data_IF_883362971594
#
_entry.id   IF_883362971594
#
_cell.length_a   1.000
_cell.length_b   1.000
_cell.length_c   1.000
_cell.angle_alpha   90.00
_cell.angle_beta   90.00
_cell.angle_gamma   90.00
#
_symmetry.space_group_name_H-M   'P 1'
#
loop_
_entity.id
_entity.type
_entity.pdbx_description
1 polymer ?
#
# COMPACT_ATOMS: atom_id res chain seq x y z
N UNK A 1 7.93 -9.35 16.54
CA UNK A 1 6.61 -8.69 16.37
C UNK A 1 7.24 -7.26 16.65
N UNK A 2 6.54 -6.79 15.54
CA UNK A 2 6.97 -5.06 15.78
C UNK A 2 7.30 -4.48 16.29
N UNK A 3 8.26 -3.50 15.83
CA UNK A 3 8.46 -2.39 17.87
C UNK A 3 8.01 -1.48 17.39
N UNK A 4 6.55 -1.15 16.58
CA UNK A 4 5.64 0.29 16.79
C UNK A 4 4.38 -0.54 16.69
N UNK A 5 3.85 -1.26 17.38
CA UNK A 5 2.31 -1.75 17.32
C UNK A 5 1.17 0.02 16.72
N UNK A 6 1.47 1.06 17.13
CA UNK A 6 0.78 2.05 16.78
C UNK A 6 0.63 2.51 14.72
N UNK A 7 1.65 1.90 14.19
CA UNK A 7 1.82 2.00 12.67
C UNK A 7 0.67 0.90 12.18
N UNK A 8 -0.04 0.03 12.68
CA UNK A 8 -0.40 -0.97 11.88
C UNK A 8 -2.41 -1.00 12.52
N UNK A 9 -2.37 -0.07 13.97
CA UNK A 9 -3.72 -0.07 14.44
C UNK A 9 -4.46 1.52 14.60
N UNK A 10 -5.53 1.21 14.61
CA UNK A 10 -6.10 2.75 14.48
C UNK A 10 -5.62 3.81 15.53
N UNK A 11 -5.65 4.86 15.13
CA UNK A 11 -5.25 6.37 15.84
C UNK A 11 -6.99 6.96 16.73
N UNK A 12 -7.70 6.80 15.36
CA UNK A 12 -8.87 7.93 15.91
C UNK A 12 -10.10 6.60 15.69
N UNK A 13 -10.09 5.96 14.60
CA UNK A 13 -11.09 5.38 13.85
C UNK A 13 -11.17 3.78 14.21
N UNK A 14 -11.71 3.09 15.08
CA UNK A 14 -11.93 1.62 14.70
C UNK A 14 -13.23 1.05 13.40
N UNK A 15 -12.72 0.09 13.01
CA UNK A 15 -13.59 -0.37 11.62
C UNK A 15 -12.85 -1.70 11.77
N UNK A 16 -14.43 -2.88 12.09
CA UNK A 16 -14.01 -3.95 12.52
C UNK A 16 -13.72 -4.89 13.68
N UNK A 17 -13.82 -5.79 13.88
CA UNK A 17 -13.60 -6.40 15.37
C UNK A 17 -12.13 -6.62 15.72
N UNK A 18 -11.00 -5.70 15.34
CA UNK A 18 -9.83 -6.41 15.83
C UNK A 18 -9.76 -4.61 16.99
N UNK A 19 -10.13 -3.71 16.54
CA UNK A 19 -9.99 -2.41 17.98
C UNK A 19 -11.76 -2.20 18.52
N UNK A 20 -12.30 -2.74 18.50
CA UNK A 20 -13.53 -2.82 19.03
C UNK A 20 -13.78 -2.15 20.56
N UNK A 21 -14.69 -0.88 20.74
CA UNK A 21 -14.48 -0.75 22.20
C UNK A 21 -13.07 -0.07 22.57
N UNK A 22 -11.93 0.53 21.87
CA UNK A 22 -10.33 0.49 22.63
C UNK A 22 -10.65 1.84 23.28
N UNK A 23 -10.54 1.96 24.55
CA UNK A 23 -10.63 3.14 25.38
C UNK A 23 -10.39 4.47 24.89
N UNK A 24 -9.42 4.12 23.99
CA UNK A 24 -9.05 5.76 22.99
C UNK A 24 -9.73 6.21 21.90
N UNK A 25 -10.67 4.63 21.43
CA UNK A 25 -11.25 4.75 20.11
C UNK A 25 -13.09 5.36 20.45
N UNK A 26 -13.16 5.33 21.30
CA UNK A 26 -14.68 6.16 22.33
C UNK A 26 -15.41 6.46 20.79
N UNK A 27 -14.89 8.00 21.27
CA UNK A 27 -15.46 8.99 20.75
C UNK A 27 -15.81 8.62 19.47
N UNK A 28 -15.57 7.90 18.61
CA UNK A 28 -15.80 7.60 17.32
C UNK A 28 -17.04 6.74 16.97
N UNK A 29 -17.53 6.31 18.27
CA UNK A 29 -18.38 4.93 18.32
C UNK A 29 -19.89 5.87 18.06
N UNK A 30 -20.04 7.31 18.76
CA UNK A 30 -20.97 8.26 18.78
C UNK A 30 -21.36 8.72 16.88
N UNK A 31 -20.25 8.87 16.17
CA UNK A 31 -20.19 9.37 15.04
C UNK A 31 -20.94 8.01 14.05
N UNK A 32 -20.43 7.03 14.35
CA UNK A 32 -20.98 5.38 13.76
C UNK A 32 -22.41 5.78 14.32
N UNK A 33 -22.86 5.75 15.27
CA UNK A 33 -24.16 5.63 15.57
C UNK A 33 -25.05 6.60 15.30
N UNK A 34 -24.83 7.80 14.84
CA UNK A 34 -25.58 8.83 14.42
C UNK A 34 -25.41 8.05 12.85
N UNK A 35 -23.88 7.70 11.94
CA UNK A 35 -24.45 7.52 10.56
C UNK A 35 -25.61 6.30 10.58
N UNK A 36 -25.52 5.75 11.67
CA UNK A 36 -26.75 4.46 11.23
C UNK A 36 -27.89 5.10 11.59
N UNK A 37 -28.05 5.74 12.89
CA UNK A 37 -29.44 6.74 12.30
C UNK A 37 -29.77 7.09 10.91
N UNK A 38 -28.87 7.90 10.68
CA UNK A 38 -29.11 8.30 9.65
C UNK A 38 -29.36 7.27 8.32
N UNK A 39 -28.37 6.31 8.29
CA UNK A 39 -28.52 4.75 7.28
C UNK A 39 -30.02 4.92 7.33
N UNK A 40 -30.89 4.68 8.34
CA UNK A 40 -31.84 4.16 9.21
C UNK A 40 -32.92 4.78 8.11
N UNK A 41 -33.13 6.06 8.09
CA UNK A 41 -33.80 7.42 7.30
C UNK A 41 -33.50 6.89 5.94
N UNK A 42 -32.88 6.18 5.23
CA UNK A 42 -32.63 5.98 3.91
C UNK A 42 -32.38 4.41 3.32
N UNK A 43 -33.16 3.75 4.31
CA UNK A 43 -33.32 1.95 3.92
C UNK A 43 -34.74 2.07 3.53
N UNK A 44 -35.09 1.26 2.12
CA UNK A 44 -35.88 1.81 0.83
C UNK A 44 -37.19 1.46 2.01
N UNK A 45 -37.18 0.17 2.87
CA UNK A 45 -38.53 -0.38 3.06
C UNK A 45 -38.26 -1.09 4.66
N UNK A 46 -36.92 -0.81 5.23
CA UNK A 46 -36.60 -1.98 6.55
C UNK A 46 -36.04 -1.47 7.42
N UNK A 47 -36.21 -1.67 8.94
CA UNK A 47 -35.17 -1.40 9.85
C UNK A 47 -34.29 -1.76 9.88
N UNK A 48 -33.07 -1.11 10.90
CA UNK A 48 -31.91 -1.23 10.77
C UNK A 48 -31.89 -2.74 11.35
N UNK A 49 -32.84 -3.29 12.37
CA UNK A 49 -32.91 -4.74 12.92
C UNK A 49 -32.73 -5.36 11.90
N UNK A 50 -33.64 -5.69 11.08
CA UNK A 50 -33.76 -6.68 9.75
C UNK A 50 -32.33 -6.57 8.79
N UNK A 51 -31.54 -5.36 9.02
CA UNK A 51 -29.88 -5.20 8.30
C UNK A 51 -29.26 -6.52 9.46
N UNK A 52 -28.98 -5.79 10.34
CA UNK A 52 -28.47 -7.05 11.40
C UNK A 52 -28.83 -7.98 11.36
N UNK A 53 -29.67 -8.56 11.08
CA UNK A 53 -30.64 -10.11 11.23
C UNK A 53 -29.92 -10.45 9.85
N UNK A 54 -29.79 -10.08 8.59
CA UNK A 54 -28.92 -10.41 7.27
C UNK A 54 -27.47 -10.49 7.88
N UNK A 55 -26.86 -9.76 8.46
CA UNK A 55 -25.42 -10.05 8.61
C UNK A 55 -24.97 -10.65 9.56
N UNK A 56 -26.31 -10.99 10.50
CA UNK A 56 -26.27 -12.14 11.62
C UNK A 56 -25.87 -13.57 10.45
N UNK A 57 -26.96 -14.16 9.36
CA UNK A 57 -26.48 -15.52 8.67
C UNK A 57 -24.97 -15.17 7.89
N UNK A 58 -24.46 -13.84 7.56
CA UNK A 58 -23.52 -13.99 7.01
C UNK A 58 -21.97 -13.81 8.03
N UNK A 59 -22.01 -14.11 9.30
CA UNK A 59 -21.52 -14.46 10.46
C UNK A 59 -20.46 -14.97 10.06
N UNK A 60 -20.64 -16.50 9.42
CA UNK A 60 -19.21 -17.55 9.85
C UNK A 60 -18.23 -16.91 8.52
N UNK A 61 -18.85 -15.92 7.84
CA UNK A 61 -17.89 -16.04 5.96
C UNK A 61 -16.93 -14.59 7.06
N UNK A 62 -17.87 -13.63 7.91
CA UNK A 62 -17.31 -12.41 8.10
C UNK A 62 -15.82 -12.76 8.83
N UNK A 63 -16.34 -13.84 10.21
CA UNK A 63 -15.25 -14.53 10.68
C UNK A 63 -14.19 -14.89 10.05
N UNK A 64 -14.02 -16.04 8.67
CA UNK A 64 -13.36 -15.93 7.76
C UNK A 64 -12.44 -15.17 7.40
N UNK A 65 -12.84 -13.76 7.53
CA UNK A 65 -11.89 -13.08 6.92
C UNK A 65 -11.36 -12.21 7.65
N UNK A 66 -11.24 -12.71 9.04
CA UNK A 66 -10.52 -12.19 10.35
C UNK A 66 -9.60 -13.30 10.42
N UNK A 67 -8.12 -13.30 10.53
CA UNK A 67 -7.10 -14.22 11.34
C UNK A 67 -7.00 -14.88 12.45
N UNK A 68 -7.90 -13.92 13.29
CA UNK A 68 -7.90 -14.12 14.71
C UNK A 68 -9.25 -14.44 15.13
N UNK A 69 -9.07 -15.19 16.15
CA UNK A 69 -10.48 -15.90 16.55
C UNK A 69 -11.25 -14.70 17.40
N UNK A 70 -12.36 -14.61 17.04
CA UNK A 70 -13.39 -13.04 17.41
C UNK A 70 -13.85 -13.80 18.39
N UNK A 71 -13.80 -12.94 19.82
CA UNK A 71 -14.56 -13.52 21.08
C UNK A 71 -16.02 -12.75 20.94
N UNK A 72 -16.96 -12.92 20.10
CA UNK A 72 -18.15 -12.15 20.10
C UNK A 72 -19.04 -13.09 19.74
N UNK A 73 -20.34 -13.19 20.11
CA UNK A 73 -21.31 -13.56 19.99
C UNK A 73 -21.90 -13.05 18.35
N UNK A 74 -22.71 -13.78 17.78
CA UNK A 74 -23.32 -13.17 15.96
C UNK A 74 -23.98 -12.15 16.30
N UNK A 75 -24.35 -12.02 16.93
CA UNK A 75 -25.36 -10.33 17.30
C UNK A 75 -24.73 -9.45 17.09
N UNK A 76 -24.01 -9.44 18.55
CA UNK A 76 -22.95 -8.60 18.65
C UNK A 76 -22.07 -8.38 17.42
N UNK A 77 -21.09 -9.18 16.75
CA UNK A 77 -20.40 -8.71 15.24
C UNK A 77 -21.55 -8.39 14.76
N UNK A 78 -22.88 -8.68 14.34
CA UNK A 78 -23.45 -7.93 13.07
C UNK A 78 -23.96 -6.93 13.16
N UNK A 79 -23.93 -6.46 14.63
CA UNK A 79 -24.06 -5.07 14.95
C UNK A 79 -23.18 -4.05 14.82
N UNK A 80 -21.93 -4.52 14.87
CA UNK A 80 -20.39 -4.02 15.00
C UNK A 80 -20.09 -3.66 13.27
N UNK A 81 -20.49 -4.41 12.62
CA UNK A 81 -20.22 -4.18 11.22
C UNK A 81 -21.36 -3.63 10.83
N UNK A 82 -22.77 -3.53 11.47
CA UNK A 82 -23.42 -2.56 10.69
C UNK A 82 -23.56 -1.09 10.63
N UNK A 83 -22.74 -0.36 12.20
CA UNK A 83 -22.45 0.47 12.86
C UNK A 83 -21.06 1.05 11.68
N UNK A 84 -20.34 0.24 11.84
CA UNK A 84 -19.00 0.78 11.06
C UNK A 84 -19.05 1.01 9.58
N UNK A 85 -19.63 0.23 8.92
CA UNK A 85 -20.25 -0.18 7.87
C UNK A 85 -21.27 1.90 7.44
N UNK A 86 -22.03 1.85 8.10
CA UNK A 86 -22.91 3.02 8.07
C UNK A 86 -21.93 3.75 7.89
N UNK A 87 -20.95 3.97 8.87
CA UNK A 87 -19.91 5.06 9.31
C UNK A 87 -19.03 5.47 7.53
N UNK A 88 -18.59 4.21 7.18
CA UNK A 88 -17.76 3.91 6.48
C UNK A 88 -18.49 4.28 4.73
N UNK A 89 -19.74 4.13 4.79
CA UNK A 89 -20.44 4.78 3.78
C UNK A 89 -20.72 5.82 3.53
N UNK A 90 -20.95 6.97 5.11
CA UNK A 90 -21.32 8.11 5.02
C UNK A 90 -20.30 8.68 4.69
N UNK A 91 -18.81 8.17 5.53
CA UNK A 91 -17.46 9.25 4.60
C UNK A 91 -17.29 8.72 3.46
N UNK A 92 -17.66 7.84 2.58
CA UNK A 92 -17.26 7.61 1.23
C UNK A 92 -18.48 8.30 0.32
N UNK A 93 -19.11 8.56 0.74
CA UNK A 93 -19.86 9.71 -0.26
C UNK A 93 -19.21 10.27 -0.46
N UNK A 94 -18.44 11.02 0.02
CA UNK A 94 -17.65 12.63 0.33
C UNK A 94 -16.34 12.67 -1.15
N UNK A 95 -16.32 11.04 -1.45
CA UNK A 95 -15.47 10.86 -2.65
C UNK A 95 -16.41 10.10 -3.80
N UNK A 96 -17.42 10.01 -3.96
CA UNK A 96 -18.63 9.81 -4.65
C UNK A 96 -18.13 10.88 -6.26
N UNK A 97 -17.60 10.30 -7.26
CA UNK A 97 -17.20 10.84 -8.74
C UNK A 97 -18.55 11.20 -9.08
N UNK A 98 -19.47 12.39 -8.95
CA UNK A 98 -20.21 12.80 -9.95
C UNK A 98 -19.77 14.09 -10.68
N UNK A 99 -19.83 13.41 -12.16
CA UNK A 99 -19.51 14.78 -13.37
C UNK A 99 -20.38 15.46 -12.65
N UNK A 100 -20.59 16.87 -12.16
CA UNK A 100 -21.27 17.93 -12.61
C UNK A 100 -22.74 18.12 -12.24
N UNK A 101 -23.59 18.76 -11.00
CA UNK A 101 -24.50 19.41 -10.82
C UNK A 101 -25.73 18.59 -9.80
N UNK A 102 -25.83 18.82 -8.73
CA UNK A 102 -26.67 18.93 -8.53
C UNK A 102 -27.85 17.65 -7.51
N UNK A 103 -27.05 17.02 -6.68
CA UNK A 103 -27.78 16.85 -5.42
C UNK A 103 -27.54 17.43 -4.22
N UNK A 104 -27.75 18.14 -3.45
CA UNK A 104 -27.60 18.70 -2.43
C UNK A 104 -26.18 17.59 -1.35
N UNK A 105 -25.15 18.43 -0.99
CA UNK A 105 -24.13 18.14 -0.13
C UNK A 105 -25.16 17.99 1.22
N UNK A 106 -25.32 16.94 1.42
CA UNK A 106 -26.37 16.52 2.82
C UNK A 106 -25.40 15.73 3.43
N UNK A 107 -24.14 16.71 3.69
CA UNK A 107 -23.53 16.19 5.28
C UNK A 107 -23.72 16.75 5.95
N UNK A 108 -24.60 15.82 6.62
CA UNK A 108 -25.43 16.47 8.25
C UNK A 108 -23.96 17.41 9.20
N UNK A 109 -24.89 18.42 9.64
CA UNK A 109 -23.97 19.32 10.66
C UNK A 109 -23.40 18.25 11.53
N UNK A 110 -23.24 17.25 11.87
CA UNK A 110 -22.60 16.56 12.81
C UNK A 110 -21.36 16.03 12.73
N UNK A 111 -21.48 15.41 11.50
CA UNK A 111 -20.17 14.94 10.96
C UNK A 111 -19.30 16.37 9.84
N UNK A 112 -20.21 17.44 9.87
CA UNK A 112 -19.27 18.42 9.30
C UNK A 112 -18.20 18.68 9.54
N UNK A 113 -17.73 18.82 10.48
CA UNK A 113 -15.78 19.16 10.80
C UNK A 113 -15.43 18.04 10.95
N UNK A 114 -15.79 16.37 10.58
CA UNK A 114 -14.86 15.42 10.42
C UNK A 114 -14.50 15.10 8.94
N UNK A 115 -15.70 15.67 8.13
CA UNK A 115 -15.79 16.00 6.33
C UNK A 115 -15.26 16.77 5.86
N UNK A 116 -14.99 17.54 6.72
CA UNK A 116 -14.15 18.89 5.76
C UNK A 116 -13.66 19.05 4.66
N UNK A 117 -13.30 18.69 3.42
CA UNK A 117 -12.44 18.47 2.32
C UNK A 117 -11.88 19.78 2.53
N UNK A 118 -12.50 21.06 3.01
CA UNK A 118 -10.98 22.17 2.52
C UNK A 118 -9.86 21.71 4.17
N UNK A 119 -8.65 21.68 3.13
CA UNK A 119 -7.25 20.80 3.48
C UNK A 119 -6.69 20.99 4.72
N UNK A 120 -7.13 21.29 5.95
CA UNK A 120 -7.17 22.11 7.38
C UNK A 120 -7.33 21.89 8.29
N UNK A 121 -8.15 20.61 8.43
CA UNK A 121 -8.52 19.76 9.61
C UNK A 121 -7.86 18.62 9.57
N UNK A 122 -7.34 18.17 11.20
CA UNK A 122 -6.81 17.16 11.46
C UNK A 122 -7.41 15.91 11.28
N UNK A 123 -8.98 16.30 11.92
CA UNK A 123 -9.67 14.73 11.85
C UNK A 123 -9.69 13.67 10.63
N UNK A 124 -9.67 14.59 9.56
CA UNK A 124 -10.17 13.93 8.21
C UNK A 124 -8.85 13.21 8.04
N UNK A 125 -7.81 13.57 7.48
CA UNK A 125 -6.49 12.62 7.70
C UNK A 125 -6.29 11.70 8.41
N UNK A 126 -6.72 12.00 9.83
CA UNK A 126 -6.77 11.10 10.64
C UNK A 126 -7.57 9.73 10.20
N UNK A 127 -8.44 9.83 10.00
CA UNK A 127 -9.95 8.98 9.63
C UNK A 127 -9.22 8.16 8.56
N UNK A 128 -8.96 9.32 7.51
CA UNK A 128 -8.00 8.76 6.02
C UNK A 128 -6.76 7.34 5.95
N UNK A 129 -6.28 7.65 7.20
CA UNK A 129 -5.05 6.69 7.67
C UNK A 129 -5.53 5.37 8.17
N UNK A 130 -6.51 5.51 9.27
CA UNK A 130 -6.99 4.72 10.12
C UNK A 130 -7.69 3.86 9.06
N UNK A 131 -8.45 4.37 8.01
CA UNK A 131 -9.54 3.58 7.09
C UNK A 131 -8.64 2.51 6.34
N UNK A 132 -7.21 3.07 5.64
CA UNK A 132 -6.19 1.99 5.06
C UNK A 132 -5.35 1.56 5.86
N UNK A 133 -5.33 0.99 7.28
CA UNK A 133 -4.62 0.44 8.39
C UNK A 133 -4.93 -1.12 8.49
N UNK A 134 -3.98 -2.24 7.84
CA UNK A 134 -4.24 -3.58 7.55
C UNK A 134 -5.21 -4.20 8.72
N UNK A 135 -5.22 -3.36 9.75
CA UNK A 135 -5.90 -4.39 11.05
C UNK A 135 -6.87 -3.34 11.33
N UNK A 136 -7.19 -2.39 10.27
CA UNK A 136 -8.48 -1.70 10.14
C UNK A 136 -9.71 -1.97 8.91
N UNK A 137 -9.54 -3.29 8.85
CA UNK A 137 -10.38 -3.64 7.34
C UNK A 137 -11.50 -4.03 7.78
N UNK A 138 -12.46 -3.84 6.92
CA UNK A 138 -13.85 -4.58 6.45
C UNK A 138 -14.36 -5.04 5.60
N UNK A 139 -14.74 -6.25 5.30
CA UNK A 139 -14.58 -7.01 4.32
C UNK A 139 -15.88 -6.57 3.35
N UNK A 140 -15.53 -6.19 1.92
CA UNK A 140 -16.20 -6.14 0.98
C UNK A 140 -17.56 -5.92 0.67
N UNK A 141 -17.80 -6.99 0.43
CA UNK A 141 -19.01 -8.22 0.35
C UNK A 141 -19.62 -7.59 1.51
N UNK A 142 -20.16 -6.97 2.99
CA UNK A 142 -20.56 -5.89 4.01
C UNK A 142 -20.60 -4.70 3.24
N UNK A 143 -19.97 -4.43 2.95
CA UNK A 143 -19.96 -2.78 2.39
C UNK A 143 -21.17 -2.80 1.48
N UNK A 144 -20.94 -3.90 0.41
CA UNK A 144 -21.97 -3.93 -0.41
C UNK A 144 -23.06 -4.74 -0.34
N UNK A 145 -23.43 -5.28 0.57
CA UNK A 145 -25.03 -5.83 1.86
C UNK A 145 -25.32 -4.49 1.99
N UNK A 146 -25.06 -3.62 2.86
CA UNK A 146 -25.63 -2.53 2.90
C UNK A 146 -26.09 -1.84 2.40
N UNK A 147 -25.20 -1.72 1.17
CA UNK A 147 -25.66 -0.07 0.11
C UNK A 147 -26.84 -1.35 -0.78
N UNK A 148 -27.03 -2.42 -0.98
CA UNK A 148 -27.85 -3.42 -0.97
C UNK A 148 -29.84 -2.99 -0.48
N UNK A 149 -29.55 -2.47 0.79
CA UNK A 149 -30.30 -1.85 1.65
C UNK A 149 -31.20 -0.39 1.25
N UNK A 150 -29.80 0.23 0.13
CA UNK A 150 -30.40 1.60 0.19
C UNK A 150 -30.49 1.73 -1.19
N UNK A 151 -30.63 0.66 -2.29
CA UNK A 151 -30.94 1.09 -3.36
C UNK A 151 -32.07 -0.09 -3.74
N UNK A 152 -32.61 0.51 -5.14
CA UNK A 152 -33.91 -0.27 -5.57
C UNK A 152 -33.17 -1.63 -6.19
N UNK A 153 -31.99 -1.51 -6.56
CA UNK A 153 -30.87 -2.41 -7.59
C UNK A 153 -29.99 -3.09 -7.23
N UNK A 154 -29.19 -3.93 -7.52
CA UNK A 154 -28.02 -4.47 -7.02
C UNK A 154 -26.95 -3.74 -7.64
N UNK A 155 -26.91 -3.31 -8.88
CA UNK A 155 -26.18 -2.97 -10.05
C UNK A 155 -26.42 -1.10 -9.54
N UNK A 156 -26.86 -0.85 -9.10
CA UNK A 156 -27.32 0.69 -8.70
C UNK A 156 -26.47 0.81 -7.78
N UNK A 157 -26.67 -0.27 -6.53
CA UNK A 157 -25.44 -0.02 -5.40
C UNK A 157 -24.16 -0.46 -5.50
N UNK A 158 -23.66 -1.41 -6.71
CA UNK A 158 -22.48 -1.33 -7.38
C UNK A 158 -21.92 -0.38 -7.82
N UNK A 159 -22.42 0.04 -8.84
CA UNK A 159 -22.18 1.33 -9.27
C UNK A 159 -21.42 2.55 -8.03
N UNK A 160 -22.78 3.20 -7.27
CA UNK A 160 -22.34 3.46 -6.31
C UNK A 160 -21.22 3.27 -5.73
N UNK A 161 -20.93 2.43 -4.92
CA UNK A 161 -19.76 1.70 -4.41
C UNK A 161 -18.58 1.79 -5.16
N UNK A 162 -18.51 1.68 -6.34
CA UNK A 162 -17.53 2.06 -7.38
C UNK A 162 -17.04 3.48 -7.68
N UNK A 163 -17.78 4.14 -7.74
CA UNK A 163 -17.90 5.70 -7.84
C UNK A 163 -17.23 5.95 -6.59
N UNK A 164 -17.33 5.94 -5.29
CA UNK A 164 -16.40 6.34 -3.94
C UNK A 164 -15.77 5.58 -3.64
N UNK A 165 -15.54 3.75 -3.96
CA UNK A 165 -14.40 3.71 -3.51
C UNK A 165 -13.11 4.01 -4.83
N UNK A 166 -13.62 4.26 -5.83
CA UNK A 166 -12.34 4.75 -7.03
C UNK A 166 -12.39 6.03 -6.76
N UNK A 167 -13.27 7.06 -6.15
CA UNK A 167 -13.09 8.56 -5.38
C UNK A 167 -12.17 8.26 -4.47
N UNK A 168 -12.03 7.46 -3.49
CA UNK A 168 -11.18 7.63 -2.15
C UNK A 168 -10.05 6.79 -2.77
N UNK A 169 -9.66 5.86 -3.56
CA UNK A 169 -8.17 5.50 -4.56
C UNK A 169 -7.21 6.58 -4.96
N UNK A 170 -8.25 7.48 -5.47
CA UNK A 170 -7.80 8.50 -6.52
C UNK A 170 -6.99 9.39 -5.37
N UNK A 171 -7.34 9.76 -4.10
CA UNK A 171 -6.94 10.96 -3.24
C UNK A 171 -5.87 10.07 -2.68
N UNK A 172 -6.13 9.02 -2.27
CA UNK A 172 -4.86 8.27 -1.71
C UNK A 172 -3.80 7.68 -2.74
N UNK A 173 -3.56 7.47 -3.63
CA UNK A 173 -2.99 7.30 -4.15
C UNK A 173 -1.76 8.00 -4.78
N UNK A 174 -0.38 7.46 -4.73
CA UNK A 174 0.58 8.44 -5.04
C UNK A 174 0.25 8.70 -6.14
N UNK A 175 0.35 8.14 -7.27
CA UNK A 175 0.36 7.98 -8.56
C UNK A 175 -0.41 9.13 -8.98
N UNK A 176 -0.35 10.22 -9.75
CA UNK A 176 -1.39 11.32 -10.29
C UNK A 176 -2.22 11.14 -11.72
N UNK A 177 -1.33 10.10 -12.44
CA UNK A 177 -1.98 9.84 -13.56
C UNK A 177 -2.30 8.43 -13.70
N UNK A 178 -2.57 7.43 -12.89
CA UNK A 178 -3.35 6.37 -13.19
C UNK A 178 -5.33 6.48 -13.11
N UNK A 179 -5.14 5.98 -14.97
CA UNK A 179 -6.48 6.24 -15.55
C UNK A 179 -6.71 4.79 -15.06
N UNK A 180 -7.65 5.16 -14.24
CA UNK A 180 -8.28 3.40 -13.37
C UNK A 180 -9.50 3.10 -14.28
N UNK A 181 -9.26 1.88 -14.22
CA UNK A 181 -10.14 1.29 -15.24
C UNK A 181 -11.62 1.44 -14.78
N UNK A 182 -12.58 1.77 -15.70
CA UNK A 182 -14.35 1.69 -15.32
C UNK A 182 -14.95 0.55 -14.97
N UNK A 183 -13.63 -0.56 -15.65
CA UNK A 183 -14.07 -2.06 -15.51
C UNK A 183 -13.72 -3.00 -14.71
N UNK A 184 -13.16 -2.41 -13.45
CA UNK A 184 -12.66 -3.03 -12.72
C UNK A 184 -13.70 -3.85 -11.10
N UNK A 185 -13.63 -4.87 -11.58
CA UNK A 185 -14.53 -5.90 -10.76
C UNK A 185 -14.10 -5.93 -9.13
N UNK A 186 -15.06 -4.42 -8.29
CA UNK A 186 -14.91 -4.22 -6.98
C UNK A 186 -15.31 -5.64 -6.64
N UNK A 187 -15.36 -6.47 -6.48
CA UNK A 187 -16.31 -7.35 -5.88
C UNK A 187 -15.58 -8.99 -5.82
N UNK A 188 -14.42 -8.28 -6.45
CA UNK A 188 -13.16 -9.66 -6.49
C UNK A 188 -12.39 -9.29 -5.30
N UNK A 189 -12.36 -8.60 -4.49
CA UNK A 189 -11.50 -7.68 -3.70
C UNK A 189 -11.72 -7.74 -2.44
N UNK A 190 -11.18 -8.69 -1.56
CA UNK A 190 -11.53 -9.08 -0.18
C UNK A 190 -11.88 -7.59 0.65
N UNK A 191 -11.63 -6.16 0.65
CA UNK A 191 -11.50 -4.93 1.32
C UNK A 191 -10.90 -3.80 0.79
N UNK A 192 -11.00 -2.93 1.53
CA UNK A 192 -10.21 -1.74 0.74
C UNK A 192 -8.88 -1.18 0.58
N UNK A 193 -8.13 -2.20 1.50
CA UNK A 193 -6.34 -2.32 1.09
C UNK A 193 -6.48 -3.06 0.12
N UNK A 194 -6.94 -3.97 0.15
CA UNK A 194 -6.58 -5.35 -1.14
C UNK A 194 -6.62 -4.39 -2.42
N UNK A 195 -7.99 -3.42 -2.51
CA UNK A 195 -8.58 -2.59 -3.60
C UNK A 195 -7.28 -2.13 -4.18
N UNK A 196 -7.32 -1.10 -3.10
CA UNK A 196 -5.90 0.20 -3.21
C UNK A 196 -4.78 -0.74 -3.82
N UNK A 197 -3.99 -1.93 -3.17
CA UNK A 197 -3.18 -2.44 -3.42
C UNK A 197 -3.46 -2.97 -5.20
N UNK A 198 -4.36 -3.54 -5.44
CA UNK A 198 -4.77 -3.91 -7.29
C UNK A 198 -4.82 -2.52 -7.77
N UNK A 199 -4.75 -1.14 -7.25
CA UNK A 199 -4.69 -0.38 -8.36
C UNK A 199 -3.26 0.23 -8.54
N UNK A 200 -2.82 0.28 -7.05
CA UNK A 200 -1.67 0.66 -7.12
C UNK A 200 -0.67 0.33 -7.76
N UNK A 201 -0.94 -0.98 -7.87
CA UNK A 201 0.50 -2.07 -8.33
C UNK A 201 -0.17 -3.10 -9.56
N UNK A 202 0.56 -2.67 -10.70
CA UNK A 202 0.26 -3.04 -11.51
C UNK A 202 0.29 -4.81 -11.94
N UNK A 203 -0.60 -5.30 -12.69
CA UNK A 203 -1.02 -6.43 -12.55
C UNK A 203 0.15 -7.23 -13.79
N UNK A 204 1.32 -7.92 -13.78
CA UNK A 204 2.01 -8.73 -13.96
C UNK A 204 1.56 -9.54 -15.09
N UNK A 205 0.43 -9.56 -16.09
CA UNK A 205 0.28 -10.56 -17.27
C UNK A 205 1.43 -11.28 -18.15
N UNK A 206 2.25 -12.41 -17.75
CA UNK A 206 3.41 -13.24 -18.30
C UNK A 206 4.31 -12.41 -18.55
N UNK A 207 5.57 -13.28 -18.54
CA UNK A 207 7.05 -12.49 -18.64
C UNK A 207 7.47 -11.89 -20.26
N UNK A 208 7.74 -11.07 -20.53
CA UNK A 208 8.69 -10.33 -21.68
C UNK A 208 9.75 -11.37 -21.82
N UNK A 209 9.85 -11.85 -22.76
CA UNK A 209 11.39 -12.27 -23.29
C UNK A 209 11.85 -11.10 -23.55
N UNK A 210 13.34 -10.72 -23.11
CA UNK A 210 14.27 -10.09 -23.67
C UNK A 210 15.26 -10.63 -23.43
N UNK A 211 15.95 -10.83 -25.22
CA UNK A 211 16.98 -11.50 -25.45
C UNK A 211 18.31 -10.62 -25.48
N UNK A 212 19.07 -11.25 -24.91
CA UNK A 212 20.67 -10.89 -24.25
C UNK A 212 21.14 -10.93 -26.04
N UNK A 213 21.53 -9.45 -26.60
CA UNK A 213 23.12 -9.14 -27.43
C UNK A 213 23.67 -8.86 -26.86
N UNK A 214 24.45 -10.38 -26.53
CA UNK A 214 25.82 -9.83 -25.88
C UNK A 214 27.13 -9.16 -27.11
N UNK A 215 26.80 -7.76 -26.70
CA UNK A 215 28.18 -7.02 -27.33
C UNK A 215 29.59 -7.36 -27.38
N UNK A 216 30.06 -8.52 -28.15
CA UNK A 216 31.50 -8.26 -28.12
C UNK A 216 32.17 -7.06 -28.58
N UNK A 217 33.45 -7.18 -27.68
CA UNK A 217 34.11 -6.13 -27.94
C UNK A 217 34.81 -5.46 -29.57
N UNK A 218 34.30 -4.79 -29.61
CA UNK A 218 34.98 -3.92 -30.79
C UNK A 218 35.89 -2.79 -30.34
N UNK A 219 37.49 -3.02 -30.78
CA UNK A 219 38.77 -1.61 -30.30
C UNK A 219 38.31 -0.99 -31.81
N UNK A 220 38.22 0.49 -31.27
CA UNK A 220 37.97 1.38 -32.23
C UNK A 220 38.54 3.07 -31.16
N UNK A 221 39.69 3.71 -31.54
CA UNK A 221 40.14 4.60 -30.77
C UNK A 221 39.53 5.73 -31.75
N UNK A 222 39.09 6.62 -30.60
CA UNK A 222 39.70 8.14 -30.71
C UNK A 222 38.67 8.92 -29.58
N UNK A 223 39.82 10.06 -29.11
CA UNK A 223 39.77 10.88 -27.70
C UNK A 223 38.46 11.68 -27.31
N UNK A 224 38.29 11.50 -26.13
CA UNK A 224 37.88 13.04 -25.19
C UNK A 224 36.82 12.82 -24.56
N UNK A 225 37.20 12.27 -23.25
CA UNK A 225 36.09 12.76 -21.71
C UNK A 225 36.35 11.54 -20.77
N UNK A 226 37.72 12.12 -20.11
CA UNK A 226 37.55 10.53 -19.24
C UNK A 226 36.57 10.63 -18.07
N UNK A 227 35.49 9.58 -18.17
CA UNK A 227 34.55 9.37 -17.28
C UNK A 227 35.00 7.89 -16.99
N UNK A 228 35.25 7.78 -15.68
CA UNK A 228 35.12 6.08 -15.18
C UNK A 228 34.32 5.13 -15.25
N UNK A 229 34.24 4.79 -16.96
CA UNK A 229 33.40 4.03 -17.44
C UNK A 229 33.01 2.57 -16.84
N UNK A 230 33.94 2.15 -16.37
CA UNK A 230 33.72 0.75 -15.36
C UNK A 230 32.62 0.43 -14.19
N UNK A 231 33.06 1.74 -13.66
CA UNK A 231 32.07 1.62 -12.12
C UNK A 231 30.68 2.11 -12.95
N UNK A 232 30.44 2.99 -13.61
CA UNK A 232 28.89 3.26 -14.27
C UNK A 232 28.18 2.22 -14.69
N UNK A 233 29.41 1.67 -15.97
CA UNK A 233 28.58 0.14 -16.53
C UNK A 233 28.27 -1.08 -15.39
N UNK A 234 29.32 -1.14 -14.56
CA UNK A 234 28.86 -2.02 -13.36
C UNK A 234 27.83 -1.67 -12.26
N UNK A 235 27.29 -0.25 -12.39
CA UNK A 235 26.40 0.39 -11.76
C UNK A 235 25.45 0.37 -12.53
N UNK A 236 25.71 0.48 -13.36
CA UNK A 236 24.28 0.50 -14.72
C UNK A 236 23.99 -1.02 -14.65
N UNK A 237 24.77 -2.17 -14.58
CA UNK A 237 24.27 -3.38 -14.42
C UNK A 237 23.58 -4.44 -13.77
N UNK A 238 24.32 -3.49 -12.29
CA UNK A 238 23.20 -3.69 -11.24
C UNK A 238 21.83 -3.34 -11.02
N UNK A 239 21.95 -1.74 -11.49
CA UNK A 239 20.76 -0.76 -10.88
C UNK A 239 19.80 -1.98 -12.29
N UNK A 240 19.94 -1.91 -13.48
CA UNK A 240 19.55 -3.33 -14.50
C UNK A 240 18.96 -4.32 -13.79
N UNK A 241 19.87 -4.89 -12.64
CA UNK A 241 19.46 -6.35 -12.43
C UNK A 241 18.29 -6.13 -11.30
N UNK A 242 18.33 -5.04 -10.52
CA UNK A 242 17.07 -4.67 -10.07
C UNK A 242 15.71 -4.54 -10.60
N UNK A 243 16.04 -4.25 -12.28
CA UNK A 243 14.66 -3.87 -12.96
C UNK A 243 14.50 -4.71 -13.85
N UNK A 244 15.36 -6.36 -13.92
CA UNK A 244 15.22 -7.21 -14.20
C UNK A 244 14.44 -8.02 -13.82
N UNK A 245 14.63 -7.99 -12.46
CA UNK A 245 14.15 -8.89 -11.08
C UNK A 245 12.58 -8.15 -11.03
N UNK A 246 12.15 -7.24 -10.84
CA UNK A 246 10.74 -6.84 -10.84
C UNK A 246 10.04 -7.37 -11.45
N UNK A 247 10.18 -8.05 -12.45
CA UNK A 247 9.73 -9.06 -13.61
C UNK A 247 9.91 -10.73 -13.71
N UNK A 248 10.55 -11.08 -12.89
CA UNK A 248 11.03 -12.29 -12.99
C UNK A 248 10.87 -13.25 -11.96
N UNK A 249 9.38 -13.43 -11.70
CA UNK A 249 9.41 -15.02 -10.90
C UNK A 249 9.70 -16.19 -11.38
N UNK A 250 10.15 -17.09 -10.46
CA UNK A 250 10.87 -18.21 -11.13
C UNK A 250 9.65 -19.31 -11.07
N UNK A 251 9.68 -19.84 -12.55
CA UNK A 251 9.48 -20.65 -13.36
C UNK A 251 8.94 -22.24 -13.06
N UNK A 252 7.99 -22.57 -11.71
CA UNK A 252 8.04 -23.97 -11.55
C UNK A 252 6.67 -23.86 -11.89
N UNK A 253 6.23 -25.03 -12.89
CA UNK A 253 5.16 -25.94 -12.99
C UNK A 253 5.15 -27.11 -11.90
N UNK A 254 3.97 -27.10 -11.49
CA UNK A 254 2.82 -27.97 -11.13
C UNK A 254 2.04 -27.96 -10.19
N UNK A 255 1.07 -28.51 -10.61
CA UNK A 255 -0.48 -28.89 -9.47
C UNK A 255 -0.29 -29.38 -8.10
N UNK A 256 -0.77 -28.78 -6.60
CA UNK A 256 -1.05 -30.30 -5.87
C UNK A 256 0.02 -30.25 -5.29
N UNK A 257 0.40 -29.57 -3.97
CA UNK A 257 0.34 -30.38 -2.51
C UNK A 257 -0.02 -29.01 -1.86
N UNK A 258 -0.49 -29.34 -0.38
CA UNK A 258 -0.18 -28.39 0.72
C UNK A 258 1.04 -28.67 1.34
N UNK A 259 1.38 -28.11 1.71
CA UNK A 259 2.99 -28.06 2.66
C UNK A 259 3.62 -26.41 2.43
N UNK A 260 3.66 -26.32 3.86
CA UNK A 260 4.51 -25.36 4.07
C UNK A 260 6.23 -24.87 3.28
N UNK A 261 5.94 -24.26 2.36
CA UNK A 261 7.57 -24.66 1.80
C UNK A 261 8.32 -23.06 2.05
N UNK A 262 9.24 -23.07 3.06
CA UNK A 262 10.29 -21.77 2.99
C UNK A 262 11.02 -21.65 2.17
N UNK A 263 10.94 -20.91 1.22
CA UNK A 263 11.51 -20.29 0.28
C UNK A 263 12.38 -19.23 0.91
N UNK A 264 14.10 -19.26 0.39
CA UNK A 264 15.34 -18.38 0.81
C UNK A 264 15.04 -17.31 0.05
N UNK A 265 14.27 -16.34 -0.32
CA UNK A 265 14.47 -15.30 -1.04
C UNK A 265 15.75 -14.53 -0.29
N UNK A 266 16.53 -14.43 -1.21
CA UNK A 266 17.59 -13.03 -0.87
C UNK A 266 16.75 -11.61 -0.52
N UNK A 267 16.77 -11.14 0.40
CA UNK A 267 16.29 -9.46 0.49
C UNK A 267 16.91 -8.84 1.51
N UNK A 268 16.35 -8.05 1.32
CA UNK A 268 17.27 -6.87 2.11
C UNK A 268 16.67 -6.63 3.41
N UNK A 269 16.72 -7.34 4.23
CA UNK A 269 15.75 -7.32 5.73
C UNK A 269 16.49 -6.15 6.35
N UNK A 270 17.55 -5.64 6.22
CA UNK A 270 18.18 -4.39 7.01
C UNK A 270 17.26 -2.73 6.42
N UNK A 271 17.25 -3.27 4.81
CA UNK A 271 16.39 -1.90 4.83
C UNK A 271 14.54 -1.73 4.84
N UNK A 272 13.92 -2.70 4.72
CA UNK A 272 12.75 -3.26 4.88
C UNK A 272 12.55 -3.30 6.32
N UNK A 273 13.38 -3.51 7.64
CA UNK A 273 13.14 -3.88 9.19
C UNK A 273 13.28 -2.46 9.87
N UNK A 274 13.48 -0.92 8.84
CA UNK A 274 13.58 0.46 9.07
C UNK A 274 11.97 1.09 8.82
N UNK A 275 11.28 0.73 7.47
CA UNK A 275 9.82 0.90 7.13
C UNK A 275 8.69 -0.20 8.06
N UNK A 276 9.35 -1.09 8.50
CA UNK A 276 8.53 -2.24 9.06
C UNK A 276 8.66 -2.30 10.83
N UNK A 277 9.86 -1.54 11.13
CA UNK A 277 10.17 -1.61 12.41
C UNK A 277 10.21 -2.81 13.23
N UNK A 278 10.95 -3.94 11.91
CA UNK A 278 10.80 -5.15 13.06
C UNK A 278 12.48 -5.34 13.49
N UNK A 279 13.07 -4.71 14.87
CA UNK A 279 13.62 -5.10 15.19
C UNK A 279 14.12 -6.54 15.97
N UNK A 280 15.44 -6.91 15.86
CA UNK A 280 15.86 -8.43 15.86
C UNK A 280 16.21 -8.57 16.98
N UNK A 281 14.99 -8.27 18.22
CA UNK A 281 15.54 -8.86 19.55
C UNK A 281 15.65 -10.56 19.92
N UNK A 282 16.87 -10.64 19.46
CA UNK A 282 16.79 -12.16 20.06
C UNK A 282 16.86 -11.87 21.72
N UNK A 283 15.79 -12.37 22.02
CA UNK A 283 15.85 -13.12 23.56
C UNK A 283 16.31 -14.21 23.56
N UNK A 284 16.97 -14.34 24.03
CA UNK A 284 18.04 -15.49 25.14
C UNK A 284 17.32 -16.37 26.00
N UNK A 285 17.16 -17.84 25.96
CA UNK A 285 16.98 -18.26 26.32
C UNK A 285 18.15 -19.12 27.24
N UNK A 286 18.30 -18.69 28.40
CA UNK A 286 18.88 -20.23 29.55
C UNK A 286 19.89 -20.97 28.80
N UNK A 287 21.36 -21.36 29.31
CA UNK A 287 22.70 -22.16 29.72
C UNK A 287 21.31 -23.19 30.54
N UNK A 288 21.90 -24.50 29.78
CA UNK A 288 22.68 -25.14 30.96
C UNK A 288 24.04 -25.73 30.38
N UNK A 289 25.42 -26.12 31.29
CA UNK A 289 26.63 -26.30 30.55
C UNK A 289 26.29 -28.08 30.18
N UNK A 290 27.48 -27.74 28.92
CA UNK A 290 28.37 -29.07 29.06
C UNK A 290 29.69 -29.14 27.77
N UNK A 291 30.94 -29.50 28.24
CA UNK A 291 31.89 -29.00 27.81
C UNK A 291 32.24 -30.30 26.81
N UNK A 292 32.99 -30.27 25.00
CA UNK A 292 33.78 -31.03 24.88
C UNK A 292 33.75 -30.56 22.85
N UNK A 293 34.76 -30.19 22.88
CA UNK A 293 35.37 -30.23 21.58
C UNK A 293 35.15 -29.98 19.89
N UNK A 294 36.09 -29.23 19.61
CA UNK A 294 36.48 -29.18 18.01
C UNK A 294 36.00 -28.44 16.95
N UNK A 295 36.82 -27.54 16.22
CA UNK A 295 36.74 -27.02 14.75
C UNK A 295 35.69 -27.25 13.74
N UNK A 296 34.90 -26.41 13.00
CA UNK A 296 35.10 -26.75 11.94
C UNK A 296 34.55 -24.34 11.59
N UNK A 297 35.11 -24.23 10.45
CA UNK A 297 34.45 -22.69 10.09
C UNK A 297 33.51 -23.32 9.39
N UNK A 298 32.37 -22.22 9.46
CA UNK A 298 31.34 -21.77 8.43
C UNK A 298 30.56 -20.59 8.95
N UNK A 299 31.18 -19.33 9.14
CA UNK A 299 30.41 -18.03 9.09
C UNK A 299 30.11 -18.11 7.88
N UNK A 300 28.56 -17.83 7.28
CA UNK A 300 28.50 -17.14 5.93
C UNK A 300 29.19 -16.24 5.55
N UNK A 301 29.58 -15.87 4.45
CA UNK A 301 30.42 -14.67 3.83
C UNK A 301 29.09 -13.52 3.82
N UNK A 302 30.01 -12.87 4.56
CA UNK A 302 28.89 -11.16 4.91
C UNK A 302 29.33 -11.05 3.33
N UNK A 303 28.41 -10.62 2.80
CA UNK A 303 27.71 -10.17 1.52
C UNK A 303 27.72 -9.02 1.28
N UNK A 304 28.27 -8.36 0.37
CA UNK A 304 28.34 -6.95 0.10
C UNK A 304 26.96 -6.96 -0.26
N UNK A 305 26.47 -5.41 0.71
CA UNK A 305 25.38 -4.78 0.63
C UNK A 305 25.00 -4.10 -0.81
N UNK A 306 24.61 -4.22 -1.49
CA UNK A 306 24.60 -3.22 -2.41
C UNK A 306 23.77 -1.56 -1.91
N UNK A 307 24.64 -0.95 -1.97
CA UNK A 307 24.85 0.38 -2.11
C UNK A 307 24.18 1.01 -3.26
N UNK A 308 22.63 1.35 -3.52
CA UNK A 308 21.82 2.03 -4.25
C UNK A 308 22.68 3.33 -3.75
N UNK A 309 22.91 4.10 -5.42
CA UNK A 309 23.94 5.76 -5.17
C UNK A 309 22.54 6.46 -5.00
N UNK A 310 23.09 7.69 -4.39
CA UNK A 310 21.69 8.72 -4.40
C UNK A 310 21.53 9.49 -5.51
N UNK A 311 20.01 10.22 -5.66
CA UNK A 311 19.71 10.95 -6.80
C UNK A 311 20.88 12.12 -7.30
N UNK A 312 21.43 12.35 -6.24
CA UNK A 312 22.69 13.41 -6.57
C UNK A 312 24.03 13.18 -6.99
N UNK A 313 24.44 11.48 -6.71
CA UNK A 313 25.60 11.19 -6.84
C UNK A 313 25.30 10.18 -8.63
N UNK A 314 24.08 9.68 -9.17
CA UNK A 314 23.68 9.27 -9.94
C UNK A 314 23.59 10.63 -11.11
N UNK A 315 23.24 11.99 -10.73
CA UNK A 315 23.07 13.26 -11.42
C UNK A 315 24.49 13.30 -11.92
N UNK A 316 25.45 13.43 -10.84
CA UNK A 316 26.64 13.43 -11.04
C UNK A 316 27.81 13.30 -11.61
N UNK A 317 27.32 11.51 -12.01
CA UNK A 317 27.66 10.82 -12.31
C UNK A 317 27.41 10.45 -14.42
N UNK A 318 26.19 11.72 -14.97
CA UNK A 318 25.38 11.73 -15.66
C UNK A 318 24.78 10.94 -16.26
N UNK A 319 23.53 10.73 -15.03
CA UNK A 319 22.38 10.10 -15.22
C UNK A 319 21.32 11.22 -15.01
N UNK A 320 20.53 10.81 -16.23
CA UNK A 320 19.23 11.74 -15.99
C UNK A 320 17.76 10.90 -15.83
N UNK A 321 17.04 12.02 -14.89
CA UNK A 321 15.63 11.71 -14.61
C UNK A 321 14.56 12.01 -15.52
N UNK A 322 13.81 11.09 -15.74
CA UNK A 322 12.94 11.94 -16.58
C UNK A 322 11.40 11.18 -16.25
N UNK A 323 10.54 11.60 -16.13
CA UNK A 323 9.50 11.32 -15.54
C UNK A 323 8.11 10.71 -16.52
N UNK A 324 7.62 10.01 -16.44
CA UNK A 324 6.59 9.11 -16.90
C UNK A 324 4.93 9.31 -16.87
N UNK A 325 4.39 8.80 -17.49
CA UNK A 325 2.64 8.88 -16.97
C UNK A 325 2.29 7.86 -16.95
N UNK A 326 1.58 7.46 -15.55
CA UNK A 326 1.16 6.22 -15.19
C UNK A 326 1.66 5.46 -13.60
N UNK A 327 1.94 4.08 -13.67
CA UNK A 327 2.46 3.55 -12.90
C UNK A 327 3.61 2.88 -12.62
N UNK A 328 3.98 1.94 -11.52
CA UNK A 328 5.23 1.54 -11.25
C UNK A 328 5.70 0.56 -12.75
N UNK A 329 5.23 0.50 -13.56
CA UNK A 329 5.28 -0.95 -15.02
C UNK A 329 5.65 0.57 -16.26
N UNK A 330 6.01 1.94 -15.77
CA UNK A 330 6.63 2.47 -16.36
C UNK A 330 8.20 3.10 -16.24
N UNK A 331 8.83 1.92 -14.95
CA UNK A 331 9.66 2.15 -14.71
C UNK A 331 10.78 2.05 -15.71
N UNK A 332 11.60 2.41 -16.28
CA UNK A 332 12.59 2.08 -17.51
C UNK A 332 14.24 2.84 -17.13
N UNK A 333 15.28 2.16 -17.64
CA UNK A 333 16.40 2.66 -17.77
C UNK A 333 16.74 2.28 -19.28
N UNK A 334 17.23 4.02 -19.90
CA UNK A 334 17.83 3.78 -21.24
C UNK A 334 19.40 3.42 -20.91
N UNK A 335 19.76 2.86 -21.02
CA UNK A 335 21.18 2.48 -21.43
C UNK A 335 21.87 3.63 -22.45
N UNK A 336 21.31 3.80 -23.09
CA UNK A 336 22.11 4.74 -24.47
C UNK A 336 22.15 6.25 -24.24
N UNK A 337 20.90 6.52 -23.42
CA UNK A 337 20.84 8.05 -22.85
C UNK A 337 20.80 8.51 -21.62
N UNK A 338 21.49 7.26 -20.97
CA UNK A 338 21.85 7.54 -19.22
C UNK A 338 20.79 8.08 -18.36
N UNK A 339 19.65 7.54 -18.76
CA UNK A 339 18.45 8.04 -18.34
C UNK A 339 17.31 6.92 -17.33
N UNK A 340 17.28 7.53 -16.34
CA UNK A 340 16.19 6.68 -15.57
C UNK A 340 14.85 7.58 -15.60
N UNK A 341 13.61 6.31 -16.21
CA UNK A 341 12.34 7.03 -16.21
C UNK A 341 11.42 6.47 -15.13
N UNK A 342 10.90 7.29 -14.26
CA UNK A 342 10.43 7.02 -13.09
C UNK A 342 9.14 7.85 -13.32
N UNK A 343 7.86 6.99 -12.73
CA UNK A 343 6.49 7.67 -12.55
C UNK A 343 6.54 8.79 -11.75
N UNK A 344 5.56 9.55 -12.13
CA UNK A 344 5.08 10.82 -11.05
C UNK A 344 4.50 10.48 -9.99
N UNK A 345 4.80 10.74 -8.62
CA UNK A 345 4.21 10.58 -7.50
C UNK A 345 3.98 11.69 -6.99
N UNK A 346 3.09 11.88 -6.09
CA UNK A 346 2.92 13.35 -5.39
C UNK A 346 2.44 12.20 -3.42
N UNK A 347 3.41 13.04 -2.85
CA UNK A 347 3.55 12.80 -1.16
C UNK A 347 3.53 14.15 -0.64
N UNK A 348 2.00 13.09 0.42
CA UNK A 348 1.84 13.99 1.50
C UNK A 348 1.61 13.34 2.97
N UNK A 349 0.78 14.14 3.84
CA UNK A 349 1.02 13.37 5.16
C UNK A 349 0.53 12.19 5.19
N UNK A 350 -0.65 11.19 4.22
CA UNK A 350 -1.17 10.36 4.56
C UNK A 350 -0.39 9.31 4.04
N UNK A 351 0.64 9.37 2.95
CA UNK A 351 1.86 8.92 2.18
C UNK A 351 2.73 7.71 3.08
N UNK A 352 2.68 7.84 3.89
CA UNK A 352 4.05 6.95 4.87
C UNK A 352 3.16 5.69 5.55
N UNK A 353 1.80 6.48 5.88
CA UNK A 353 0.62 5.31 6.36
C UNK A 353 0.47 4.39 5.41
N UNK A 354 0.27 4.71 3.86
CA UNK A 354 -0.83 3.81 3.00
C UNK A 354 0.58 3.12 2.25
N UNK A 355 1.88 3.80 2.66
CA UNK A 355 2.93 2.52 1.87
C UNK A 355 3.65 1.40 2.73
N UNK A 356 3.08 2.09 4.14
CA UNK A 356 3.91 0.95 5.05
C UNK A 356 3.06 0.07 5.13
N UNK A 357 1.53 0.27 4.71
CA UNK A 357 0.12 -0.72 5.49
C UNK A 357 0.04 -1.49 3.69
N UNK A 358 0.28 -0.83 2.33
CA UNK A 358 0.71 -1.62 1.00
C UNK A 358 1.40 -3.09 1.38
N UNK A 359 2.95 -2.74 1.54
CA UNK A 359 4.15 -3.38 1.90
C UNK A 359 3.67 -4.31 2.68
N UNK A 360 3.03 -3.99 4.36
CA UNK A 360 2.32 -5.34 5.24
C UNK A 360 1.32 -6.22 4.10
N UNK A 361 -0.08 -5.51 3.49
CA UNK A 361 -0.42 -5.89 2.82
C UNK A 361 -0.09 -7.51 2.03
N UNK A 362 1.11 -6.54 0.86
CA UNK A 362 1.94 -7.30 0.14
C UNK A 362 2.94 -8.65 0.47
N UNK A 363 2.99 -8.63 1.78
CA UNK A 363 3.80 -8.77 2.65
C UNK A 363 3.25 -10.64 3.15
N UNK A 364 1.72 -9.91 3.90
CA UNK A 364 0.55 -10.85 4.35
C UNK A 364 0.48 -11.96 3.53
N UNK A 365 -0.11 -11.20 1.86
CA UNK A 365 -0.40 -11.65 1.10
C UNK A 365 0.17 -12.50 -0.34
N UNK A 366 1.42 -12.31 -0.21
CA UNK A 366 2.57 -12.67 -1.09
C UNK A 366 2.55 -14.34 -1.49
N UNK A 367 1.74 -14.04 -2.76
CA UNK A 367 1.92 -15.51 -3.77
C UNK A 367 2.57 -15.28 -4.47
N UNK A 368 2.65 -14.07 -4.85
CA UNK A 368 3.86 -13.61 -6.17
C UNK A 368 4.42 -12.36 -5.71
N UNK A 369 5.49 -11.95 -6.63
CA UNK A 369 6.68 -10.43 -6.81
C UNK A 369 6.01 -9.67 -5.74
N UNK A 370 6.73 -9.30 -5.19
CA UNK A 370 6.98 -8.35 -3.86
C UNK A 370 7.41 -6.71 -4.72
N UNK A 371 6.06 -6.42 -6.04
CA UNK A 371 6.32 -5.42 -6.92
C UNK A 371 6.42 -3.93 -6.32
N UNK A 372 5.67 -3.76 -5.36
CA UNK A 372 5.54 -2.75 -4.41
C UNK A 372 6.67 -2.03 -3.81
N UNK A 373 6.87 -3.34 -2.72
CA UNK A 373 8.22 -3.53 -1.99
C UNK A 373 9.44 -2.89 -2.58
N UNK A 374 9.70 -3.40 -3.49
CA UNK A 374 10.56 -3.32 -4.61
C UNK A 374 10.83 -1.97 -5.25
N UNK A 375 9.43 -1.25 -5.40
CA UNK A 375 9.54 -0.10 -5.76
C UNK A 375 10.03 0.94 -4.84
N UNK A 376 9.65 0.87 -3.55
CA UNK A 376 9.47 1.09 -2.36
C UNK A 376 11.21 1.53 -2.06
N UNK A 377 11.95 0.39 -1.90
CA UNK A 377 13.54 0.08 -1.82
C UNK A 377 14.31 0.29 -2.92
N UNK A 378 14.17 0.68 -3.99
CA UNK A 378 14.18 1.69 -4.79
C UNK A 378 14.83 3.46 -4.46
N UNK A 379 13.59 3.54 -4.16
CA UNK A 379 13.34 5.27 -3.79
C UNK A 379 14.08 5.04 -2.34
N UNK A 380 13.58 4.28 -1.57
CA UNK A 380 14.64 4.63 -0.58
C UNK A 380 15.99 4.27 -0.88
N UNK A 381 16.27 3.60 -1.94
CA UNK A 381 17.53 3.49 -1.90
C UNK A 381 18.65 4.96 -3.12
N UNK A 382 17.81 5.77 -3.75
CA UNK A 382 17.87 7.05 -4.50
C UNK A 382 18.08 7.66 -3.63
N UNK A 383 16.82 8.32 -2.45
CA UNK A 383 16.83 9.38 -1.81
C UNK A 383 17.39 9.32 -0.70
N UNK A 384 18.39 10.26 -0.37
CA UNK A 384 19.33 10.17 0.94
C UNK A 384 19.18 11.48 1.35
N UNK A 385 18.72 12.02 1.15
CA UNK A 385 18.76 13.76 1.43
C UNK A 385 17.67 14.84 0.79
N UNK A 386 17.45 16.07 1.62
CA UNK A 386 16.65 17.32 0.60
C UNK A 386 17.29 17.52 -0.67
N UNK A 387 18.59 17.19 -0.90
CA UNK A 387 18.94 17.56 -2.45
C UNK A 387 18.65 16.66 -3.85
N UNK A 388 17.97 15.27 -2.93
CA UNK A 388 17.73 14.40 -3.92
C UNK A 388 16.34 14.61 -4.26
N UNK A 389 15.94 14.96 -3.18
CA UNK A 389 14.12 15.30 -3.25
C UNK A 389 13.83 16.77 -4.05
N UNK A 390 14.67 17.70 -4.27
CA UNK A 390 14.81 18.94 -4.64
C UNK A 390 15.29 18.65 -6.13
N UNK A 391 16.03 17.64 -6.48
CA UNK A 391 16.41 17.51 -7.97
C UNK A 391 15.13 16.84 -8.55
N UNK A 392 14.45 15.60 -7.73
CA UNK A 392 13.68 15.01 -8.81
C UNK A 392 12.09 15.45 -8.99
N UNK A 393 12.07 16.59 -8.12
CA UNK A 393 11.07 17.70 -7.98
C UNK A 393 11.10 18.40 -9.13
N UNK A 394 12.27 19.06 -9.02
CA UNK A 394 12.40 19.90 -10.27
C UNK A 394 12.66 19.13 -11.58
N UNK A 395 12.99 18.07 -11.93
CA UNK A 395 12.90 16.69 -12.98
C UNK A 395 10.85 16.47 -12.86
N UNK A 396 9.86 17.01 -11.83
CA UNK A 396 8.53 16.95 -11.96
C UNK A 396 8.48 15.27 -12.17
N UNK A 397 8.98 14.68 -11.15
CA UNK A 397 8.96 13.50 -10.57
C UNK A 397 8.17 13.30 -9.52
N UNK A 398 8.50 13.94 -8.12
CA UNK A 398 7.62 13.96 -7.34
C UNK A 398 7.53 15.31 -7.26
N UNK A 399 6.44 15.35 -6.38
CA UNK A 399 5.54 16.71 -6.09
C UNK A 399 4.75 16.30 -4.62
N UNK A 400 6.02 17.31 -4.39
CA UNK A 400 6.14 17.38 -2.58
C UNK A 400 4.54 18.20 -2.16
N UNK A 401 3.43 17.58 -0.97
CA UNK A 401 2.61 18.49 -0.61
C UNK A 401 2.96 18.60 0.83
N UNK A 402 4.13 17.84 1.27
CA UNK A 402 4.56 17.67 2.96
C UNK A 402 5.24 19.51 3.17
N UNK A 403 5.53 19.46 3.92
CA UNK A 403 6.14 20.70 4.58
C UNK A 403 7.70 21.15 4.08
N UNK A 404 8.08 20.81 3.68
CA UNK A 404 9.60 20.74 3.30
C UNK A 404 9.97 19.42 2.41
N UNK A 405 11.26 19.13 1.70
CA UNK A 405 12.09 18.62 1.00
C UNK A 405 12.91 17.72 1.70
N UNK A 406 13.10 17.80 2.98
CA UNK A 406 13.66 16.85 4.12
C UNK A 406 12.50 16.29 4.49
N UNK A 407 11.20 16.81 5.14
CA UNK A 407 10.08 15.96 5.78
C UNK A 407 9.60 14.38 4.39
N UNK A 408 10.48 14.94 3.06
CA UNK A 408 10.19 13.65 2.23
C UNK A 408 11.40 13.11 1.87
N UNK A 409 12.50 13.00 2.32
CA UNK A 409 13.60 12.52 2.50
C UNK A 409 13.66 11.60 3.84
N UNK A 410 13.34 12.00 4.84
CA UNK A 410 12.69 11.12 6.26
C UNK A 410 11.69 10.17 5.73
N UNK A 411 10.95 10.45 4.57
CA UNK A 411 9.74 9.44 4.42
C UNK A 411 10.09 8.26 4.03
N UNK A 412 11.82 8.59 3.38
CA UNK A 412 12.39 7.17 2.69
C UNK A 412 13.70 6.82 3.43
N UNK A 413 14.20 7.43 4.48
CA UNK A 413 14.86 6.80 5.75
C UNK A 413 14.22 5.63 6.69
#
# INVERSE_FOLDING_TARGET
MSSRPDSYTPQQLSLGPYHYLSPDLQEMEWYKISAAKKLQTQLLCRNFENLVEQLIKLEPKIRACYHRYLNFNAETLAWMMALDVSFLLEFLQIYSIRETKSLSRVVTSRMSHLIDYSRRKSAHHVILRDMVMLENQIPMFIVRKVLEFQHLSVESADEMMLSMILGLAKELSPFKTIELPCSMKILEHSHLLDFLYAIIVPKVEEPIEIEFEDVSDHQGSDRGFGFDSSYVKQLLKEIWKMFSQLTTGPAVLLKNIVSSVTIPLKFSWTILSKLLHISSDDDDPVKPETEGFSTSKNKPPLVEEITIPSVTQLTNSGVSFIPTRGDISTINFDREKASLYLPMISLDTNTEVVFRNLIAYEMSNASGPLIFTRYIELLNGIIDTEEDVRLLRERSIIFNRLKSDEEVANLFE
#
